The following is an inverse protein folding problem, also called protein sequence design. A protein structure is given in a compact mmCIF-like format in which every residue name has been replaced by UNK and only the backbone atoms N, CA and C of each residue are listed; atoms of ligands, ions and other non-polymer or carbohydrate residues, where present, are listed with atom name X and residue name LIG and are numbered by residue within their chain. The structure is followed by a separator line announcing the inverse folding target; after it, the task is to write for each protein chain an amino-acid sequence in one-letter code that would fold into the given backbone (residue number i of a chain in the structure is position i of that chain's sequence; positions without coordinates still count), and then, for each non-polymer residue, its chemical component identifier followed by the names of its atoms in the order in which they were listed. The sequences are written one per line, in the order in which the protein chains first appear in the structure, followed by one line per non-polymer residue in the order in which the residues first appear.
data_IF_452331323671
#
_entry.id   IF_452331323671
#
_cell.length_a   1.000
_cell.length_b   1.000
_cell.length_c   1.000
_cell.angle_alpha   90.00
_cell.angle_beta   90.00
_cell.angle_gamma   90.00
#
_symmetry.space_group_name_H-M   'P 1'
#
loop_
_entity.id
_entity.type
_entity.pdbx_description
1 polymer ?
#
# COMPACT_ATOMS: atom_id res chain seq x y z
N UNK A 1 22.11 -21.36 -25.95
CA UNK A 1 20.81 -20.87 -25.84
C UNK A 1 20.44 -20.45 -24.26
N UNK A 2 20.76 -19.84 -23.42
CA UNK A 2 20.81 -19.60 -22.53
C UNK A 2 19.36 -18.98 -22.09
N UNK A 3 18.10 -19.58 -21.37
CA UNK A 3 17.03 -19.04 -21.08
C UNK A 3 17.25 -18.71 -19.77
N UNK A 4 17.01 -18.12 -18.83
CA UNK A 4 16.94 -17.67 -17.44
C UNK A 4 16.08 -19.00 -16.57
N UNK A 5 17.05 -19.49 -15.72
CA UNK A 5 16.47 -20.30 -14.96
C UNK A 5 14.78 -20.15 -14.41
N UNK A 6 14.78 -18.92 -14.18
CA UNK A 6 13.80 -18.54 -12.70
C UNK A 6 13.18 -17.20 -13.65
N UNK A 7 11.87 -17.40 -13.29
CA UNK A 7 10.41 -16.77 -14.17
C UNK A 7 11.08 -15.48 -13.96
N UNK A 8 10.64 -14.50 -14.93
CA UNK A 8 10.80 -12.87 -14.47
C UNK A 8 9.66 -12.78 -13.47
N UNK A 9 9.00 -12.84 -13.39
CA UNK A 9 7.04 -13.06 -12.42
C UNK A 9 7.51 -13.45 -10.70
N UNK A 10 8.46 -14.04 -10.95
CA UNK A 10 8.23 -14.54 -9.58
C UNK A 10 9.55 -14.41 -9.14
N UNK A 11 10.74 -13.83 -9.54
CA UNK A 11 11.85 -13.10 -8.97
C UNK A 11 11.97 -12.13 -7.44
N UNK A 12 11.01 -11.76 -7.32
CA UNK A 12 10.90 -11.35 -6.34
C UNK A 12 10.65 -12.23 -4.79
N UNK A 13 9.45 -12.75 -5.04
CA UNK A 13 9.00 -14.19 -4.07
C UNK A 13 10.60 -15.11 -4.15
N UNK A 14 11.26 -15.50 -4.94
CA UNK A 14 12.34 -16.31 -5.73
C UNK A 14 13.69 -16.16 -4.55
N UNK A 15 13.87 -14.63 -4.70
CA UNK A 15 14.79 -13.89 -3.88
C UNK A 15 14.44 -13.39 -2.49
N UNK A 16 13.33 -13.45 -1.89
CA UNK A 16 12.55 -13.30 -0.37
C UNK A 16 12.72 -15.09 -0.21
N UNK A 17 12.80 -16.19 -0.88
CA UNK A 17 12.90 -17.44 -0.08
C UNK A 17 14.06 -17.56 0.18
N UNK A 18 14.87 -17.07 -1.14
CA UNK A 18 16.82 -17.63 -0.90
C UNK A 18 17.06 -16.74 0.21
N UNK A 19 16.99 -15.36 -0.08
CA UNK A 19 17.64 -14.68 1.48
C UNK A 19 17.12 -15.11 2.66
N UNK A 20 15.92 -15.62 3.06
CA UNK A 20 15.38 -15.96 3.98
C UNK A 20 15.96 -17.26 4.62
N UNK A 21 16.44 -18.20 3.84
CA UNK A 21 17.02 -18.98 3.54
C UNK A 21 18.41 -19.12 4.30
N UNK A 22 19.34 -18.46 3.37
CA UNK A 22 20.78 -18.17 3.71
C UNK A 22 20.31 -17.42 4.88
N UNK A 23 19.81 -16.27 5.16
CA UNK A 23 19.69 -15.99 6.46
C UNK A 23 19.63 -16.26 7.99
N UNK A 24 18.49 -17.42 7.45
CA UNK A 24 18.55 -18.69 8.66
C UNK A 24 19.73 -19.17 8.61
N UNK A 25 20.91 -19.79 7.98
CA UNK A 25 21.63 -20.24 7.85
C UNK A 25 23.14 -19.40 8.64
N UNK A 26 23.14 -18.19 7.96
CA UNK A 26 23.92 -17.63 9.02
C UNK A 26 23.49 -17.08 9.99
N UNK A 27 22.28 -17.42 10.52
CA UNK A 27 22.06 -16.88 12.04
C UNK A 27 22.42 -17.67 13.07
N UNK A 28 22.16 -19.29 12.15
CA UNK A 28 23.04 -21.01 12.90
C UNK A 28 24.36 -20.28 13.16
N UNK A 29 24.62 -19.70 11.97
CA UNK A 29 26.30 -20.59 12.13
C UNK A 29 27.14 -18.92 12.92
N UNK A 30 26.26 -17.84 12.71
CA UNK A 30 26.91 -16.79 13.77
C UNK A 30 26.48 -16.42 15.59
N UNK A 31 25.37 -17.33 15.26
CA UNK A 31 24.74 -17.33 16.94
C UNK A 31 25.17 -18.89 17.91
N UNK A 32 26.35 -19.50 17.05
CA UNK A 32 26.56 -20.87 17.71
C UNK A 32 26.46 -20.40 19.13
N UNK A 33 25.04 -21.56 19.52
CA UNK A 33 24.42 -21.62 21.08
C UNK A 33 25.15 -22.33 21.72
N UNK A 34 26.12 -21.33 22.38
CA UNK A 34 27.28 -21.89 23.39
C UNK A 34 27.42 -23.06 23.79
N UNK A 35 27.94 -24.02 23.19
CA UNK A 35 28.18 -25.51 23.84
C UNK A 35 27.75 -26.65 22.58
N UNK A 36 28.65 -26.89 21.74
CA UNK A 36 28.55 -27.78 20.78
C UNK A 36 26.91 -28.12 19.98
N UNK A 37 27.50 -28.58 18.69
CA UNK A 37 26.44 -28.80 17.53
C UNK A 37 25.49 -29.58 18.13
N UNK A 38 25.38 -30.56 19.56
CA UNK A 38 24.24 -31.28 20.08
C UNK A 38 23.28 -31.24 20.77
N UNK A 39 22.99 -30.49 21.71
CA UNK A 39 22.20 -29.68 22.38
C UNK A 39 20.91 -28.79 22.40
N UNK A 40 20.86 -27.57 21.49
CA UNK A 40 20.00 -27.15 21.45
C UNK A 40 19.99 -26.40 19.60
N UNK A 41 21.06 -27.37 18.89
CA UNK A 41 20.78 -27.23 17.20
C UNK A 41 19.32 -27.82 17.06
N UNK A 42 18.44 -27.76 17.09
CA UNK A 42 17.40 -28.24 16.40
C UNK A 42 17.13 -27.19 15.69
N UNK A 43 16.38 -27.82 14.70
CA UNK A 43 15.79 -26.59 13.23
C UNK A 43 14.57 -26.36 13.98
N UNK A 44 14.19 -26.70 14.83
CA UNK A 44 13.11 -25.90 16.05
C UNK A 44 13.00 -24.50 16.27
N UNK A 45 14.35 -24.25 16.38
CA UNK A 45 14.40 -22.68 17.19
C UNK A 45 13.75 -21.96 16.63
N UNK A 46 14.53 -21.70 14.75
CA UNK A 46 14.53 -20.84 13.71
C UNK A 46 12.91 -20.65 13.46
N UNK A 47 12.48 -22.60 13.53
CA UNK A 47 10.87 -22.68 13.44
C UNK A 47 9.95 -21.78 14.22
N UNK A 48 10.41 -22.11 15.35
CA UNK A 48 9.49 -21.87 16.73
C UNK A 48 9.52 -20.23 17.17
N UNK A 49 10.72 -19.58 17.14
CA UNK A 49 10.49 -17.89 16.08
C UNK A 49 9.97 -17.37 15.40
N UNK A 50 9.76 -18.08 14.04
CA UNK A 50 9.13 -17.60 12.85
C UNK A 50 7.65 -17.97 13.70
N UNK A 51 7.26 -18.64 13.95
CA UNK A 51 6.09 -19.25 14.54
C UNK A 51 5.52 -18.14 15.40
N UNK A 52 6.82 -17.54 16.47
CA UNK A 52 6.30 -16.34 17.77
C UNK A 52 6.09 -15.31 16.87
N UNK A 53 7.01 -14.65 15.92
CA UNK A 53 7.14 -13.53 15.06
C UNK A 53 5.29 -13.88 14.27
N UNK A 54 5.59 -14.74 12.93
CA UNK A 54 4.23 -14.97 12.79
C UNK A 54 2.86 -14.66 13.27
N UNK A 55 2.76 -15.06 14.78
CA UNK A 55 1.83 -14.93 15.62
C UNK A 55 1.78 -13.40 15.79
N UNK A 56 2.97 -12.51 16.09
CA UNK A 56 2.77 -11.18 16.54
C UNK A 56 2.61 -10.54 15.47
N UNK A 57 3.58 -10.88 14.28
CA UNK A 57 2.39 -10.10 13.27
C UNK A 57 1.44 -10.31 11.74
N UNK A 58 0.96 -11.60 12.60
CA UNK A 58 0.08 -12.76 11.56
C UNK A 58 -0.83 -11.87 10.85
N UNK A 59 -1.34 -10.74 11.69
CA UNK A 59 -2.23 -9.69 10.67
C UNK A 59 -1.77 -8.80 9.55
N UNK A 60 -0.82 -8.48 9.82
CA UNK A 60 -0.19 -7.93 9.12
C UNK A 60 0.34 -8.70 7.75
N UNK A 61 0.87 -9.65 7.86
CA UNK A 61 1.24 -10.89 6.93
C UNK A 61 0.10 -11.13 5.86
N UNK A 62 -1.43 -11.34 6.62
CA UNK A 62 -1.98 -11.91 5.99
C UNK A 62 -2.83 -10.50 4.87
N UNK A 63 -2.52 -9.33 5.60
CA UNK A 63 -3.05 -7.97 5.25
C UNK A 63 -3.00 -7.60 3.60
N UNK A 64 -1.77 -7.74 3.01
CA UNK A 64 -1.38 -8.13 1.21
C UNK A 64 -2.39 -9.12 0.54
N UNK A 65 -2.76 -10.48 1.07
CA UNK A 65 -3.41 -10.91 0.56
C UNK A 65 -4.99 -10.64 0.51
N UNK A 66 -5.69 -9.88 1.50
CA UNK A 66 -6.66 -9.46 1.89
C UNK A 66 -7.03 -8.50 0.71
N UNK A 67 -5.70 -7.26 0.46
CA UNK A 67 -5.96 -6.28 -0.25
C UNK A 67 -5.97 -6.66 -1.69
N UNK A 68 -5.76 -7.83 -2.11
CA UNK A 68 -5.42 -8.07 -3.29
C UNK A 68 -6.52 -8.82 -3.94
N UNK A 69 -7.45 -9.70 -2.42
CA UNK A 69 -8.47 -9.80 -2.98
C UNK A 69 -9.65 -8.93 -3.17
N UNK A 70 -9.60 -7.92 -2.28
CA UNK A 70 -10.37 -6.99 -2.78
C UNK A 70 -10.31 -6.52 -3.72
N UNK A 71 -8.95 -5.88 -4.51
CA UNK A 71 -8.78 -5.34 -5.83
C UNK A 71 -9.39 -6.09 -6.43
N UNK A 72 -9.38 -7.63 -6.73
CA UNK A 72 -9.62 -8.13 -7.31
C UNK A 72 -11.69 -8.48 -7.85
N UNK A 73 -12.00 -8.64 -6.34
CA UNK A 73 -13.73 -8.27 -6.30
C UNK A 73 -13.74 -7.28 -6.90
N UNK A 74 -13.31 -5.58 -6.33
CA UNK A 74 -13.68 -4.57 -6.90
C UNK A 74 -13.63 -4.66 -8.82
N UNK A 75 -12.27 -5.38 -9.46
CA UNK A 75 -12.61 -5.54 -10.66
C UNK A 75 -13.77 -6.58 -10.89
N UNK A 76 -13.93 -7.51 -10.58
CA UNK A 76 -15.07 -8.21 -10.77
C UNK A 76 -16.33 -7.41 -10.93
N UNK A 77 -16.34 -6.73 -9.66
CA UNK A 77 -17.96 -5.59 -9.66
C UNK A 77 -18.20 -4.70 -10.70
N UNK A 78 -16.96 -4.53 -11.72
CA UNK A 78 -17.15 -3.63 -12.32
C UNK A 78 -17.21 -1.99 -11.71
N UNK A 79 -16.27 -1.88 -10.30
CA UNK A 79 -16.25 -0.17 -9.63
C UNK A 79 -15.48 0.53 -10.75
N UNK A 80 -14.22 0.02 -11.15
CA UNK A 80 -13.35 0.80 -12.35
C UNK A 80 -13.73 0.70 -13.30
N UNK A 81 -15.06 0.20 -13.94
CA UNK A 81 -15.69 0.69 -14.72
C UNK A 81 -16.62 1.56 -14.89
N UNK A 82 -17.69 1.67 -13.93
CA UNK A 82 -17.98 2.96 -13.17
C UNK A 82 -17.83 4.42 -12.76
N UNK A 83 -16.81 4.18 -12.19
CA UNK A 83 -16.04 5.57 -12.02
C UNK A 83 -14.95 6.00 -13.48
N UNK A 84 -14.39 5.33 -13.93
CA UNK A 84 -14.11 5.45 -15.63
C UNK A 84 -14.89 6.17 -16.20
N UNK A 85 -16.17 5.40 -16.45
CA UNK A 85 -17.58 6.48 -16.68
C UNK A 85 -18.24 7.33 -16.32
N UNK A 86 -17.89 7.96 -15.02
CA UNK A 86 -18.00 9.07 -14.24
C UNK A 86 -16.94 10.13 -14.43
N UNK A 87 -15.82 9.41 -14.55
CA UNK A 87 -14.48 10.16 -14.90
C UNK A 87 -14.89 11.13 -16.21
N UNK A 88 -15.04 9.85 -17.55
CA UNK A 88 -15.13 10.36 -18.76
C UNK A 88 -16.28 11.57 -19.06
N UNK A 89 -17.10 11.47 -18.42
CA UNK A 89 -17.95 12.29 -18.45
C UNK A 89 -17.64 13.96 -17.55
N UNK A 90 -16.87 14.00 -16.78
CA UNK A 90 -16.86 15.04 -16.59
C UNK A 90 -15.54 14.99 -16.40
N UNK A 91 -14.60 14.37 -17.78
CA UNK A 91 -12.99 14.88 -18.02
C UNK A 91 -12.87 16.13 -19.25
N UNK A 92 -12.89 17.13 -19.53
CA UNK A 92 -12.72 17.88 -20.81
C UNK A 92 -11.72 17.13 -21.78
N UNK A 93 -11.82 16.59 -22.52
CA UNK A 93 -10.69 16.05 -23.60
C UNK A 93 -9.77 17.04 -23.86
N UNK A 94 -8.56 16.20 -23.07
CA UNK A 94 -7.17 16.78 -23.12
C UNK A 94 -6.75 17.42 -21.72
N UNK A 95 -7.48 18.08 -20.79
CA UNK A 95 -7.17 18.07 -19.57
C UNK A 95 -6.43 17.95 -18.29
N UNK A 96 -4.61 17.21 -18.77
CA UNK A 96 -3.74 16.62 -17.70
C UNK A 96 -4.27 17.44 -16.53
N UNK A 97 -4.04 18.37 -16.29
CA UNK A 97 -4.44 18.90 -14.67
C UNK A 97 -5.70 18.44 -13.85
N UNK A 98 -6.47 18.05 -14.75
CA UNK A 98 -8.26 18.11 -14.14
C UNK A 98 -7.70 16.16 -13.72
N UNK A 99 -7.02 15.65 -14.71
CA UNK A 99 -6.74 14.26 -14.60
C UNK A 99 -6.55 13.76 -12.85
N UNK A 100 -4.62 14.80 -13.08
CA UNK A 100 -4.23 14.29 -12.03
C UNK A 100 -4.81 14.60 -10.68
N UNK A 101 -5.28 16.11 -10.96
CA UNK A 101 -6.51 16.48 -9.65
C UNK A 101 -7.87 15.28 -8.50
N UNK A 102 -7.89 14.56 -10.61
CA UNK A 102 -9.40 13.50 -10.04
C UNK A 102 -8.58 12.43 -9.35
N UNK A 103 -7.62 11.93 -10.25
CA UNK A 103 -6.88 10.60 -9.53
C UNK A 103 -5.93 11.11 -7.78
N UNK A 104 -5.72 11.97 -7.40
CA UNK A 104 -4.87 12.40 -6.38
C UNK A 104 -6.17 12.48 -5.40
N UNK A 105 -6.82 13.20 -5.98
CA UNK A 105 -8.25 13.79 -4.71
C UNK A 105 -9.42 12.27 -4.95
N UNK A 106 -9.62 11.94 -5.72
CA UNK A 106 -10.40 10.92 -5.48
C UNK A 106 -9.78 9.71 -4.74
N UNK A 107 -7.92 9.51 -5.05
CA UNK A 107 -7.34 8.69 -4.23
C UNK A 107 -7.16 8.82 -2.26
N UNK A 108 -7.27 10.23 -2.13
CA UNK A 108 -7.98 10.70 -1.06
C UNK A 108 -9.23 10.56 -0.36
N UNK A 109 -10.22 10.80 -1.27
CA UNK A 109 -11.56 10.66 -1.04
C UNK A 109 -11.94 9.31 -0.71
N UNK A 110 -11.49 8.19 -1.98
CA UNK A 110 -11.61 6.43 -1.86
C UNK A 110 -11.16 5.96 -0.49
N UNK A 111 -9.74 6.44 -0.13
CA UNK A 111 -9.63 6.49 0.79
C UNK A 111 -9.66 6.61 2.43
N UNK A 112 -10.43 7.90 2.12
CA UNK A 112 -11.41 8.28 3.71
C UNK A 112 -12.64 7.33 3.53
N UNK A 113 -13.19 7.10 2.75
CA UNK A 113 -14.48 6.22 2.71
C UNK A 113 -13.64 4.42 3.53
N UNK A 114 -12.83 4.30 2.53
CA UNK A 114 -12.17 2.37 2.96
C UNK A 114 -11.28 2.47 4.40
N UNK A 115 -11.11 3.99 4.70
CA UNK A 115 -9.68 4.04 5.94
C UNK A 115 -8.98 3.39 5.53
N UNK A 116 -8.25 3.18 4.38
CA UNK A 116 -6.55 2.98 4.38
C UNK A 116 -6.84 2.92 2.78
N UNK A 117 -5.45 3.23 2.65
CA UNK A 117 -4.56 3.86 0.79
C UNK A 117 -4.57 2.69 0.46
N UNK A 118 -4.32 1.60 0.95
CA UNK A 118 -4.00 0.46 0.69
C UNK A 118 -4.96 -0.64 -0.48
N UNK A 119 -6.32 -0.51 0.91
CA UNK A 119 -7.28 -1.02 0.30
C UNK A 119 -8.14 0.16 -1.06
N UNK A 120 -7.95 1.41 -1.29
CA UNK A 120 -8.17 2.50 -2.13
C UNK A 120 -7.27 2.34 -3.50
N UNK A 121 -5.93 1.87 -3.27
CA UNK A 121 -5.35 1.94 -4.35
C UNK A 121 -5.35 1.47 -5.69
N UNK A 122 -5.66 -0.40 -5.62
CA UNK A 122 -5.98 -0.76 -6.68
C UNK A 122 -7.09 -0.78 -7.16
N UNK A 123 -7.97 0.03 -6.55
CA UNK A 123 -9.63 0.26 -7.42
C UNK A 123 -9.59 1.85 -8.44
N UNK A 124 -8.53 3.10 -7.61
CA UNK A 124 -8.48 4.05 -7.94
C UNK A 124 -7.23 3.95 -9.63
N UNK A 125 -6.19 3.04 -9.09
CA UNK A 125 -5.46 3.03 -10.36
C UNK A 125 -6.31 2.11 -11.50
N UNK A 126 -6.78 0.98 -11.03
CA UNK A 126 -7.42 0.24 -12.20
C UNK A 126 -9.13 1.88 -12.85
N UNK A 127 -9.45 2.06 -12.06
CA UNK A 127 -10.56 3.08 -12.68
C UNK A 127 -9.77 4.48 -13.62
N UNK A 128 -8.70 4.95 -12.91
CA UNK A 128 -8.32 6.43 -13.33
C UNK A 128 -6.79 6.32 -13.97
N UNK A 129 -5.78 5.62 -12.71
CA UNK A 129 -4.96 5.74 -12.74
C UNK A 129 -3.74 5.07 -14.10
N UNK A 130 -4.55 3.88 -14.07
CA UNK A 130 -4.00 2.77 -15.43
C UNK A 130 -4.58 3.80 -16.54
N UNK A 131 -5.57 3.58 -17.08
CA UNK A 131 -6.48 3.79 -18.05
C UNK A 131 -6.16 5.69 -18.76
N UNK A 132 -6.20 6.30 -17.58
CA UNK A 132 -6.36 8.02 -17.77
C UNK A 132 -4.72 8.33 -17.96
N UNK A 133 -4.39 8.23 -16.66
CA UNK A 133 -3.03 8.82 -16.46
C UNK A 133 -1.73 8.01 -17.50
N UNK A 134 -1.61 6.90 -17.45
CA UNK A 134 -0.28 6.27 -17.88
C UNK A 134 -1.21 6.25 -19.36
N UNK A 135 -2.38 5.38 -19.68
CA UNK A 135 -2.27 5.10 -21.25
C UNK A 135 -2.69 6.41 -21.62
N UNK A 136 -3.38 7.10 -21.77
CA UNK A 136 -3.94 8.34 -22.30
C UNK A 136 -2.93 9.13 -22.03
N UNK A 137 -2.50 9.69 -21.18
CA UNK A 137 -1.59 10.94 -21.05
C UNK A 137 -0.04 10.63 -20.82
N UNK A 138 0.52 9.11 -21.06
CA UNK A 138 1.75 8.52 -21.08
C UNK A 138 2.71 9.12 -19.90
N UNK A 139 2.04 9.29 -18.64
CA UNK A 139 2.74 9.49 -17.42
C UNK A 139 3.45 8.14 -17.14
N UNK A 140 4.57 8.42 -16.40
CA UNK A 140 4.87 7.32 -15.71
C UNK A 140 4.59 6.53 -14.92
N UNK A 141 4.53 5.65 -15.07
CA UNK A 141 4.07 4.51 -13.92
C UNK A 141 4.53 4.54 -12.43
N UNK A 142 5.58 4.54 -12.17
CA UNK A 142 6.09 4.80 -11.04
C UNK A 142 6.30 5.91 -9.97
N UNK A 143 5.65 6.84 -10.85
CA UNK A 143 5.43 8.03 -10.19
C UNK A 143 4.37 8.46 -9.59
N UNK A 144 3.51 8.10 -10.86
CA UNK A 144 2.03 8.26 -10.57
C UNK A 144 1.38 7.23 -9.47
N UNK A 145 1.93 5.92 -9.57
CA UNK A 145 1.78 5.12 -8.02
C UNK A 145 2.09 5.39 -6.99
N UNK A 146 3.73 6.06 -7.25
CA UNK A 146 3.88 6.65 -5.99
C UNK A 146 3.52 7.71 -5.13
N UNK A 147 3.02 8.58 -5.83
CA UNK A 147 2.39 9.85 -5.69
C UNK A 147 1.25 9.67 -5.49
N UNK A 148 0.47 8.85 -6.08
CA UNK A 148 -1.06 8.36 -5.62
C UNK A 148 -1.29 7.69 -4.20
N UNK A 149 -0.12 6.64 -3.97
CA UNK A 149 -0.20 6.06 -2.76
C UNK A 149 -0.16 7.31 -1.78
N UNK A 150 1.43 8.09 -1.79
CA UNK A 150 1.05 9.03 -1.00
C UNK A 150 -0.53 10.60 -0.96
N UNK A 151 -0.70 10.36 -2.04
CA UNK A 151 -2.32 11.49 -2.08
C UNK A 151 -3.49 10.54 -1.08
N UNK A 152 -3.44 8.88 -1.76
CA UNK A 152 -4.16 8.24 -0.26
C UNK A 152 -3.68 8.00 0.98
N UNK A 153 -2.66 8.71 1.99
CA UNK A 153 -2.20 8.61 2.49
C UNK A 153 -2.98 9.72 3.27
N UNK A 154 -3.03 10.73 2.94
CA UNK A 154 -3.12 12.46 3.15
C UNK A 154 -4.74 11.91 3.77
N UNK A 155 -5.59 10.83 2.93
CA UNK A 155 -7.00 10.68 3.22
C UNK A 155 -6.85 9.66 4.22
N UNK A 156 -5.83 9.01 4.78
CA UNK A 156 -5.96 7.70 5.90
C UNK A 156 -6.06 8.93 7.38
N UNK A 157 -4.93 9.83 7.20
CA UNK A 157 -5.06 10.88 8.01
C UNK A 157 -6.62 11.60 8.37
N UNK A 158 -7.39 12.11 6.79
CA UNK A 158 -8.57 12.57 7.22
C UNK A 158 -9.48 11.38 8.40
N UNK A 159 -9.12 10.35 8.21
CA UNK A 159 -10.78 8.99 8.00
C UNK A 159 -10.96 9.04 9.37
N UNK A 160 -11.95 9.17 10.48
CA UNK A 160 -12.50 8.93 11.29
C UNK A 160 -12.52 6.57 11.20
N UNK A 161 -12.19 5.70 10.14
CA UNK A 161 -11.93 4.53 10.46
C UNK A 161 -10.56 4.25 10.43
N UNK A 162 -9.26 5.43 10.21
CA UNK A 162 -8.39 4.55 10.70
C UNK A 162 -8.14 4.47 11.93
N UNK A 163 -8.27 2.95 11.89
CA UNK A 163 -8.47 2.17 13.33
C UNK A 163 -6.99 2.52 14.56
N UNK A 164 -5.91 1.98 13.55
CA UNK A 164 -4.54 2.35 13.66
C UNK A 164 -3.97 4.01 14.07
N UNK A 165 -4.52 4.93 13.24
CA UNK A 165 -3.60 6.30 13.39
C UNK A 165 -4.95 7.20 14.01
N UNK A 166 -5.64 6.91 14.17
CA UNK A 166 -6.92 8.24 14.44
C UNK A 166 -7.98 7.27 16.14
N UNK A 167 -8.66 6.06 16.08
CA UNK A 167 -9.48 5.67 16.69
C UNK A 167 -8.31 5.02 17.80
N UNK A 168 -7.51 4.33 17.75
CA UNK A 168 -6.79 3.49 19.18
C UNK A 168 -6.10 4.51 20.14
N UNK A 169 -5.56 5.93 19.43
CA UNK A 169 -4.64 6.57 20.10
C UNK A 169 -5.84 7.58 20.82
N UNK A 170 -6.91 7.77 20.30
CA UNK A 170 -7.95 8.48 20.64
C UNK A 170 -8.75 8.13 22.16
N UNK A 171 -9.06 6.67 21.63
CA UNK A 171 -8.99 5.71 22.73
C UNK A 171 -8.13 5.59 24.05
N UNK A 172 -7.09 4.88 24.09
CA UNK A 172 -5.91 4.78 25.04
C UNK A 172 -5.63 5.81 25.62
N UNK A 173 -5.79 7.72 24.98
CA UNK A 173 -5.59 8.69 25.54
C UNK A 173 -6.92 9.23 26.38
N UNK A 174 -7.88 8.45 26.70
CA UNK A 174 -9.31 8.71 26.70
C UNK A 174 -9.71 10.05 26.08
N UNK A 175 -9.65 10.52 25.00
CA UNK A 175 -9.51 11.61 24.35
C UNK A 175 -11.38 12.12 24.63
N UNK A 176 -11.74 13.42 25.05
CA UNK A 176 -12.88 13.93 25.37
C UNK A 176 -13.36 14.26 23.35
N UNK A 177 -12.49 14.39 22.79
CA UNK A 177 -12.90 14.21 21.63
C UNK A 177 -12.47 13.38 20.57
N UNK A 178 -13.33 11.98 20.54
CA UNK A 178 -12.37 11.16 19.31
C UNK A 178 -12.24 11.88 18.02
N UNK A 179 -12.50 12.70 17.35
CA UNK A 179 -11.77 13.28 16.62
C UNK A 179 -10.86 14.34 16.70
N UNK A 180 -10.25 14.52 17.97
CA UNK A 180 -9.60 15.42 17.93
C UNK A 180 -8.18 14.96 16.78
N UNK A 181 -7.35 13.85 16.69
CA UNK A 181 -6.34 13.87 15.74
C UNK A 181 -6.63 14.26 14.60
N UNK A 182 -7.95 13.73 14.08
CA UNK A 182 -7.96 14.15 12.47
C UNK A 182 -8.32 15.83 12.30
N UNK A 183 -8.68 16.38 13.19
CA UNK A 183 -8.76 18.08 13.15
C UNK A 183 -7.07 18.58 13.48
N UNK A 184 -6.15 18.19 14.09
CA UNK A 184 -5.26 18.01 14.21
C UNK A 184 -4.68 17.93 12.89
N UNK A 185 -4.80 17.12 12.35
CA UNK A 185 -3.91 16.18 11.36
C UNK A 185 -4.16 17.15 9.78
N UNK A 186 -5.92 17.52 9.89
CA UNK A 186 -6.67 17.96 8.38
C UNK A 186 -5.55 19.46 8.00
N UNK A 187 -5.27 20.12 8.69
CA UNK A 187 -3.98 21.48 8.27
C UNK A 187 -2.63 20.56 7.64
N UNK A 188 -2.01 19.94 8.10
CA UNK A 188 -1.03 19.29 7.69
C UNK A 188 -1.25 18.52 6.22
N UNK A 189 -2.32 17.52 6.37
CA UNK A 189 -2.78 16.42 5.42
C UNK A 189 -3.68 17.47 3.64
N UNK A 190 -4.32 18.07 3.72
CA UNK A 190 -4.56 19.33 3.12
C UNK A 190 -3.55 19.72 1.84
N UNK A 191 -2.47 20.80 2.70
CA UNK A 191 -1.32 20.69 1.83
C UNK A 191 -0.50 20.07 1.68
N UNK A 192 -0.38 19.02 1.92
CA UNK A 192 0.38 17.81 1.46
C UNK A 192 -0.39 17.36 0.36
N UNK A 193 -1.30 16.91 0.14
CA UNK A 193 -2.59 16.55 -0.92
C UNK A 193 -2.24 17.88 -1.87
N UNK A 194 -2.62 19.11 -1.38
CA UNK A 194 -1.79 19.73 -2.97
C UNK A 194 -0.22 19.74 -3.20
N UNK A 195 0.65 19.29 -2.45
CA UNK A 195 1.80 19.22 -2.91
C UNK A 195 1.89 18.25 -3.54
N UNK A 196 1.45 16.45 -3.58
CA UNK A 196 1.32 15.63 -3.93
C UNK A 196 0.62 15.62 -5.41
N UNK A 197 -0.33 16.50 -5.63
CA UNK A 197 -0.98 17.21 -6.92
C UNK A 197 -0.09 17.96 -7.75
N UNK A 198 0.42 18.96 -7.37
CA UNK A 198 2.27 19.24 -7.87
C UNK A 198 2.79 18.57 -8.30
N UNK A 199 3.22 17.74 -7.86
CA UNK A 199 4.45 16.80 -7.71
C UNK A 199 4.29 15.87 -8.94
N UNK A 200 3.40 15.40 -8.69
CA UNK A 200 2.42 14.44 -9.93
C UNK A 200 2.09 15.03 -11.37
N UNK A 201 1.84 16.38 -11.37
CA UNK A 201 1.64 17.06 -12.49
C UNK A 201 2.89 17.50 -13.02
N UNK A 202 3.91 18.09 -12.13
CA UNK A 202 5.36 18.15 -12.90
C UNK A 202 6.31 17.61 -12.99
N UNK A 203 6.15 16.01 -12.22
CA UNK A 203 7.39 14.72 -12.53
C UNK A 203 6.77 13.63 -12.90
N UNK A 204 5.91 13.78 -13.12
CA UNK A 204 5.01 12.15 -13.58
C UNK A 204 4.49 12.07 -14.73
N UNK A 205 4.89 13.64 -15.94
CA UNK A 205 4.48 13.46 -16.95
C UNK A 205 5.58 14.56 -17.29
#
# INVERSE_FOLDING_TARGET
TGSPCWPRETATLTGLGVGALLATAVGLVLLRPAGGLRRYASLGVPLAEGSRLLQAIGWAAVLPQMLAVLGLLFANAGVGTAVGTIVSAILPKGSLLIAVILYCVGMALFTIIMGNAFAAFPVMTAAVGWPVLVQVFHGNPAIVFAVGMLAGFCGTLCTPMAANFNIVPAVLLEMKDRYGPIKAQLPTAVPLLVCNIAIMYLMGF
#
